data_IF_955978317986
#
_entry.id   IF_955978317986
#
_cell.length_a   1.000
_cell.length_b   1.000
_cell.length_c   1.000
_cell.angle_alpha   90.00
_cell.angle_beta   90.00
_cell.angle_gamma   90.00
#
_symmetry.space_group_name_H-M   'P 1'
#
loop_
_entity.id
_entity.type
_entity.pdbx_description
1 polymer ?
#
# COMPACT_ATOMS: atom_id res chain seq x y z
N UNK A 1 11.36 -13.00 -3.29
CA UNK A 1 10.84 -13.14 -2.31
C UNK A 1 10.24 -11.20 -1.92
N UNK A 2 8.95 -10.95 -2.19
CA UNK A 2 8.86 -9.61 -2.35
C UNK A 2 7.72 -9.84 -0.99
N UNK A 3 7.53 -8.81 -0.02
CA UNK A 3 6.44 -8.40 0.79
C UNK A 3 6.25 -7.08 0.24
N UNK A 4 4.86 -6.57 1.36
CA UNK A 4 4.32 -5.16 1.04
C UNK A 4 2.79 -4.91 2.21
N UNK A 5 2.38 -4.02 2.47
CA UNK A 5 1.59 -3.68 2.82
C UNK A 5 0.51 -2.81 2.58
N UNK A 6 -0.89 -3.36 2.65
CA UNK A 6 -2.50 -2.69 1.90
C UNK A 6 -2.77 -1.99 3.15
N UNK A 7 -2.64 -0.86 3.04
CA UNK A 7 -3.52 -0.48 4.04
C UNK A 7 -5.16 -0.18 3.72
N UNK A 8 -6.51 -0.81 4.30
CA UNK A 8 -7.66 -0.54 4.12
C UNK A 8 -8.41 0.25 5.13
N UNK A 9 -9.64 0.49 5.24
CA UNK A 9 -10.74 1.51 6.01
C UNK A 9 -11.76 1.19 5.51
N UNK A 10 -12.65 1.37 6.01
CA UNK A 10 -14.72 1.05 6.33
C UNK A 10 -14.48 2.49 6.11
N UNK A 11 -14.89 3.57 4.99
CA UNK A 11 -15.79 4.18 5.19
C UNK A 11 -17.25 4.22 4.01
N UNK A 12 -17.95 5.43 4.97
CA UNK A 12 -19.62 5.01 4.91
C UNK A 12 -20.02 3.18 4.29
N UNK A 13 -19.44 1.81 5.21
CA UNK A 13 -20.06 1.61 4.83
C UNK A 13 -18.97 0.58 3.51
N UNK A 14 -17.86 1.03 3.23
CA UNK A 14 -17.82 0.48 1.52
C UNK A 14 -16.32 0.19 2.37
N UNK A 15 -15.64 -0.65 1.78
CA UNK A 15 -14.29 -0.87 2.06
C UNK A 15 -13.27 -0.01 1.10
N UNK A 16 -12.47 0.67 1.34
CA UNK A 16 -11.28 1.49 0.81
C UNK A 16 -9.46 0.95 0.85
N UNK A 17 -9.23 0.65 -0.35
CA UNK A 17 -8.09 0.37 -0.70
C UNK A 17 -6.68 1.50 -1.00
N UNK A 18 -6.03 1.53 0.19
CA UNK A 18 -4.99 2.54 -0.31
C UNK A 18 -3.94 2.21 -1.09
N UNK A 19 -3.94 2.62 -2.47
CA UNK A 19 -2.96 2.24 -3.49
C UNK A 19 -1.88 3.41 -3.44
N UNK A 20 -0.92 2.66 -4.36
CA UNK A 20 0.51 3.80 -4.47
C UNK A 20 0.71 3.40 -6.13
N UNK A 21 0.48 4.68 -6.91
CA UNK A 21 1.16 4.71 -8.17
C UNK A 21 2.42 4.82 -8.25
N UNK A 22 3.30 3.71 -9.36
CA UNK A 22 4.14 4.00 -9.66
C UNK A 22 4.67 5.05 -9.91
N UNK A 23 6.40 5.55 -9.67
CA UNK A 23 7.07 7.03 -10.58
C UNK A 23 7.10 6.49 -12.15
N UNK A 24 7.80 5.42 -12.28
CA UNK A 24 8.42 4.59 -13.18
C UNK A 24 7.56 4.61 -14.79
N UNK A 25 6.33 3.73 -14.34
CA UNK A 25 5.47 3.00 -15.24
C UNK A 25 4.08 3.27 -15.34
N UNK A 26 4.03 4.51 -14.10
CA UNK A 26 2.11 4.83 -13.73
C UNK A 26 1.85 3.56 -13.21
N UNK A 27 2.06 2.62 -12.59
CA UNK A 27 1.12 1.31 -12.43
C UNK A 27 0.82 1.79 -11.05
N UNK A 28 -0.50 0.80 -10.46
CA UNK A 28 -0.82 0.71 -9.70
C UNK A 28 -0.84 -0.46 -8.62
N UNK A 29 -0.24 -0.38 -7.83
CA UNK A 29 0.41 -1.79 -6.14
C UNK A 29 -0.19 -1.33 -5.15
N UNK A 30 0.08 -1.80 -4.07
CA UNK A 30 0.31 -1.77 -2.64
C UNK A 30 1.72 -1.18 -2.37
N UNK A 31 2.14 -0.96 -0.96
CA UNK A 31 3.22 -0.43 -0.58
C UNK A 31 4.24 -1.68 -0.23
N UNK A 32 5.23 -2.10 -1.41
CA UNK A 32 6.13 -3.49 -1.08
C UNK A 32 7.02 -3.21 -2.20
N UNK A 33 8.38 -4.14 -2.10
CA UNK A 33 9.56 -4.54 -2.49
C UNK A 33 10.40 -6.19 -2.43
N UNK A 34 11.45 -5.96 -2.55
CA UNK A 34 12.19 -7.03 -2.55
C UNK A 34 12.65 -7.31 -0.94
N UNK A 35 13.00 -8.54 -0.55
CA UNK A 35 13.72 -8.84 0.62
C UNK A 35 14.95 -8.45 0.53
N UNK A 36 15.74 -8.12 1.03
CA UNK A 36 16.93 -7.90 1.57
C UNK A 36 17.38 -9.49 2.14
N UNK A 37 18.70 -9.90 2.06
CA UNK A 37 19.43 -11.27 2.15
C UNK A 37 19.31 -11.46 3.58
N UNK A 38 18.14 -12.68 3.95
CA UNK A 38 18.27 -13.12 4.98
C UNK A 38 16.96 -12.05 6.12
N UNK A 39 15.83 -11.08 5.12
CA UNK A 39 15.10 -10.50 5.73
C UNK A 39 13.84 -11.01 5.59
N UNK A 40 13.01 -11.00 6.75
CA UNK A 40 12.01 -11.97 6.72
C UNK A 40 10.43 -11.39 5.96
N UNK A 41 9.52 -11.83 5.74
CA UNK A 41 8.67 -11.53 5.14
C UNK A 41 7.94 -9.71 5.04
N UNK A 42 7.19 -10.03 7.05
CA UNK A 42 6.83 -8.66 7.37
C UNK A 42 8.10 -7.52 7.57
N UNK A 43 9.25 -8.00 7.62
CA UNK A 43 10.44 -6.75 8.31
C UNK A 43 10.25 -6.23 6.57
N UNK A 44 10.51 -6.24 5.67
CA UNK A 44 10.23 -6.16 4.10
C UNK A 44 9.27 -5.71 4.09
N UNK A 45 8.39 -5.78 4.40
CA UNK A 45 7.07 -5.19 4.24
C UNK A 45 6.77 -3.96 5.14
N UNK A 46 7.37 -4.03 6.01
CA UNK A 46 7.44 -2.93 7.29
C UNK A 46 8.22 -1.69 6.83
N UNK A 47 9.67 -2.03 6.08
CA UNK A 47 10.77 -1.36 5.71
C UNK A 47 10.40 -0.44 4.47
N UNK A 48 10.05 -1.64 3.63
CA UNK A 48 9.34 -0.91 1.89
C UNK A 48 8.21 -0.32 1.89
N UNK A 49 7.51 -0.32 3.03
CA UNK A 49 6.05 -0.04 3.29
C UNK A 49 6.22 1.97 3.96
N UNK A 50 7.23 1.85 4.98
CA UNK A 50 7.98 3.05 5.07
C UNK A 50 8.32 3.89 4.51
N UNK A 51 9.19 3.07 3.75
CA UNK A 51 9.82 3.98 2.48
C UNK A 51 9.07 4.69 1.65
N UNK A 52 8.06 3.87 0.46
CA UNK A 52 7.03 4.41 -0.35
C UNK A 52 6.19 4.89 0.02
N UNK A 53 5.80 5.03 1.60
CA UNK A 53 4.73 5.82 1.96
C UNK A 53 5.57 6.93 2.56
N UNK A 54 6.64 7.53 2.77
CA UNK A 54 7.01 8.49 2.69
C UNK A 54 6.92 8.74 4.28
N UNK A 55 7.01 7.91 5.03
CA UNK A 55 6.78 8.22 6.60
C UNK A 55 5.62 8.79 7.07
N UNK A 56 4.43 8.81 5.94
CA UNK A 56 3.03 9.12 6.08
C UNK A 56 2.05 9.08 7.45
N UNK A 57 2.66 7.62 7.34
CA UNK A 57 2.03 6.74 8.20
C UNK A 57 2.94 6.09 9.57
N UNK A 58 3.62 6.92 10.17
CA UNK A 58 4.72 7.07 10.91
C UNK A 58 6.15 6.95 11.03
N UNK A 59 6.86 6.68 11.31
CA UNK A 59 8.12 6.08 10.88
C UNK A 59 8.24 4.53 11.29
N UNK A 60 9.68 3.93 10.85
CA UNK A 60 9.78 2.39 10.84
C UNK A 60 9.22 1.35 12.36
N UNK A 61 9.27 2.25 13.17
CA UNK A 61 8.48 1.98 14.49
C UNK A 61 7.37 2.03 14.67
N UNK A 62 6.86 2.86 14.29
CA UNK A 62 5.54 3.29 14.54
C UNK A 62 4.66 2.80 13.67
N UNK A 63 4.92 2.83 12.56
CA UNK A 63 4.64 1.71 11.59
C UNK A 63 4.38 0.63 11.66
N UNK A 64 5.53 -0.18 11.96
CA UNK A 64 5.18 -1.79 12.56
C UNK A 64 4.28 -2.50 13.59
N UNK A 65 4.24 -1.15 14.48
CA UNK A 65 3.32 -1.12 15.59
C UNK A 65 2.14 -1.02 15.22
N UNK A 66 1.31 0.11 14.14
CA UNK A 66 0.63 0.41 13.70
C UNK A 66 -0.48 -0.94 12.81
N UNK A 67 0.63 -1.61 11.35
CA UNK A 67 0.41 -3.13 11.00
C UNK A 67 0.25 -3.81 12.06
N UNK A 68 0.72 -3.78 13.10
CA UNK A 68 0.70 -5.22 13.84
C UNK A 68 -0.05 -4.82 14.84
N UNK A 69 -0.92 -4.40 15.02
CA UNK A 69 -2.10 -3.72 16.27
C UNK A 69 -3.29 -3.81 14.96
N UNK A 70 -3.30 -3.46 14.34
CA UNK A 70 -4.13 -3.32 13.43
C UNK A 70 -4.29 -4.77 11.90
N UNK A 71 -3.44 -5.52 11.79
CA UNK A 71 -3.46 -6.30 11.04
C UNK A 71 -5.16 -7.10 10.76
N UNK A 72 -5.41 -7.48 9.41
CA UNK A 72 -6.25 -8.46 9.42
C UNK A 72 -6.41 -9.25 8.82
N UNK A 73 -5.30 -9.58 7.89
CA UNK A 73 -4.98 -10.94 7.37
C UNK A 73 -4.01 -10.59 6.42
N UNK A 74 -2.74 -11.72 6.14
CA UNK A 74 -1.55 -11.56 4.96
C UNK A 74 -2.18 -12.67 4.16
N UNK A 75 -1.98 -11.75 2.56
CA UNK A 75 -2.31 -12.82 1.17
C UNK A 75 -1.20 -12.83 1.18
N UNK A 76 -0.65 -14.43 1.05
CA UNK A 76 0.32 -14.79 -0.62
C UNK A 76 0.22 -15.10 -1.64
N UNK A 77 0.80 -14.60 -2.91
CA UNK A 77 0.33 -14.87 -4.24
C UNK A 77 1.79 -15.09 -4.37
N UNK A 78 2.48 -16.62 -5.13
CA UNK A 78 3.46 -16.95 -5.49
C UNK A 78 4.54 -16.45 -4.54
N UNK A 79 5.77 -15.37 -5.00
CA UNK A 79 6.93 -15.54 -4.38
C UNK A 79 6.58 -13.69 -3.45
N UNK A 80 5.24 -12.96 -3.22
CA UNK A 80 4.84 -11.76 -2.69
C UNK A 80 3.94 -11.77 -1.80
N UNK A 81 3.93 -11.62 -0.82
CA UNK A 81 2.94 -11.67 0.24
C UNK A 81 2.27 -10.02 1.24
N UNK A 82 1.39 -9.92 0.76
CA UNK A 82 0.75 -8.39 0.97
C UNK A 82 0.12 -8.51 2.38
N UNK A 83 0.17 -7.70 3.53
CA UNK A 83 -0.13 -7.57 4.93
C UNK A 83 -1.38 -6.40 4.99
N UNK A 84 -2.45 -7.12 4.96
CA UNK A 84 -3.85 -6.17 4.88
C UNK A 84 -3.75 -5.62 6.14
N UNK A 85 -3.95 -4.36 6.73
CA UNK A 85 -4.08 -3.70 8.09
C UNK A 85 -5.08 -2.57 7.61
N UNK A 86 -5.90 -2.61 9.18
CA UNK A 86 -6.89 -1.25 9.00
C UNK A 86 -5.83 -0.23 9.14
N UNK A 87 -6.36 1.09 8.87
CA UNK A 87 -5.87 2.55 9.06
C UNK A 87 -7.15 3.39 8.88
N UNK A 88 -7.11 4.62 9.41
CA UNK A 88 -8.12 5.85 9.45
C UNK A 88 -8.15 5.99 8.14
N UNK A 89 -9.20 6.44 7.21
CA UNK A 89 -9.70 6.97 6.21
C UNK A 89 -9.56 8.62 6.90
N UNK A 90 -8.32 9.40 5.57
CA UNK A 90 -8.30 9.97 5.54
C UNK A 90 -8.01 11.01 4.26
N UNK A 91 -9.15 11.89 3.99
CA UNK A 91 -9.33 12.14 2.00
C UNK A 91 -8.28 12.89 2.21
N UNK A 92 -7.48 13.53 2.83
CA UNK A 92 -6.74 14.64 2.05
C UNK A 92 -5.23 13.61 2.38
N UNK A 93 -5.37 12.62 2.64
CA UNK A 93 -3.56 11.73 2.86
C UNK A 93 -3.25 11.98 1.42
N UNK A 94 -3.63 11.13 0.30
CA UNK A 94 -3.90 11.82 -1.14
C UNK A 94 -3.12 12.92 -1.26
N UNK A 95 -3.65 14.02 -0.48
CA UNK A 95 -3.34 15.66 -1.42
C UNK A 95 -1.58 16.14 -0.60
N UNK A 96 -1.65 15.64 0.36
CA UNK A 96 -0.24 16.23 1.16
C UNK A 96 0.63 15.14 0.70
N UNK A 97 0.44 13.79 0.45
CA UNK A 97 1.44 12.64 -0.17
C UNK A 97 1.80 13.45 -1.74
N UNK A 98 1.23 13.77 -2.09
CA UNK A 98 1.82 14.37 -3.69
C UNK A 98 1.86 15.45 -3.91
N UNK A 99 1.38 16.22 -2.73
CA UNK A 99 2.01 17.42 -2.54
C UNK A 99 3.78 17.45 -2.52
N UNK A 100 4.02 16.80 -1.28
CA UNK A 100 5.92 15.81 -0.99
C UNK A 100 6.31 15.81 -2.07
N UNK A 101 5.93 14.84 -2.56
CA UNK A 101 6.34 14.07 -4.05
C UNK A 101 6.57 14.48 -5.06
N UNK A 102 5.73 16.15 -5.24
CA UNK A 102 5.90 17.31 -5.89
C UNK A 102 7.30 17.97 -6.31
N UNK A 103 6.95 18.16 -4.32
CA UNK A 103 7.83 19.65 -3.84
C UNK A 103 9.58 18.43 -3.81
N UNK A 104 9.59 17.21 -3.90
CA UNK A 104 10.79 16.24 -3.96
C UNK A 104 11.47 16.77 -5.26
N UNK A 105 10.13 16.18 -6.29
CA UNK A 105 10.64 15.80 -6.94
C UNK A 105 11.69 17.15 -8.03
N UNK A 106 10.87 18.51 -7.79
CA UNK A 106 11.74 19.93 -7.90
C UNK A 106 13.12 20.70 -7.32
N UNK A 107 12.68 19.82 -6.22
CA UNK A 107 14.23 19.91 -5.27
C UNK A 107 15.16 18.95 -4.75
N UNK A 108 14.77 17.68 -5.36
CA UNK A 108 15.32 16.34 -5.04
C UNK A 108 15.56 15.23 -6.03
N UNK A 109 15.87 15.95 -7.46
CA UNK A 109 15.54 15.25 -8.43
C UNK A 109 16.75 14.28 -8.66
N UNK A 110 17.84 14.41 -8.23
CA UNK A 110 19.30 13.64 -8.32
C UNK A 110 18.86 12.35 -7.34
N UNK A 111 18.54 12.56 -6.18
CA UNK A 111 18.16 11.59 -5.14
C UNK A 111 17.10 10.75 -5.84
N UNK A 112 16.07 10.94 -6.54
CA UNK A 112 14.83 10.87 -6.93
C UNK A 112 15.12 9.28 -8.30
N UNK A 113 16.03 9.97 -9.35
CA UNK A 113 16.37 9.18 -9.88
C UNK A 113 17.68 8.44 -10.33
N UNK A 114 18.59 8.39 -9.36
CA UNK A 114 19.94 8.23 -9.30
C UNK A 114 19.63 6.76 -8.11
N UNK A 115 19.30 7.43 -6.63
CA UNK A 115 19.18 6.30 -6.05
C UNK A 115 17.99 5.07 -6.13
N UNK A 116 18.26 4.28 -5.44
CA UNK A 116 17.34 2.79 -5.61
C UNK A 116 17.07 2.54 -4.41
N UNK A 117 16.69 3.14 -3.32
CA UNK A 117 16.28 2.72 -2.09
C UNK A 117 15.12 3.16 -1.71
N UNK A 118 14.37 2.74 -2.20
CA UNK A 118 12.45 2.55 -2.00
C UNK A 118 12.24 4.06 -1.58
N UNK A 119 12.66 5.38 -1.63
CA UNK A 119 12.30 7.12 -1.19
C UNK A 119 11.75 7.38 -2.67
N UNK A 120 9.92 7.59 -2.34
CA UNK A 120 9.81 8.71 -3.30
C UNK A 120 9.94 7.84 -4.71
N UNK A 121 9.23 6.05 -4.66
CA UNK A 121 9.39 5.43 -5.85
C UNK A 121 7.85 5.54 -6.42
N UNK A 122 7.08 5.65 -5.07
CA UNK A 122 5.52 6.49 -5.17
C UNK A 122 5.44 7.46 -5.87
N UNK A 123 4.91 8.20 -6.50
CA UNK A 123 4.66 9.08 -7.37
C UNK A 123 3.32 10.17 -6.51
N UNK A 124 2.55 8.85 -6.13
CA UNK A 124 0.49 9.49 -5.92
C UNK A 124 0.18 8.20 -5.24
N UNK A 125 -0.54 8.52 -4.10
CA UNK A 125 -1.39 7.72 -3.38
C UNK A 125 -3.09 7.97 -4.02
N UNK A 126 -3.45 7.10 -3.40
CA UNK A 126 -5.12 6.96 -3.51
C UNK A 126 -6.04 5.87 -3.00
N UNK A 127 -7.17 6.75 -2.45
CA UNK A 127 -7.85 5.84 -2.05
C UNK A 127 -9.29 5.09 -2.82
N UNK A 128 -9.09 3.86 -3.17
CA UNK A 128 -9.91 3.30 -3.97
C UNK A 128 -11.19 2.26 -3.21
N UNK A 129 -12.57 2.94 -3.77
CA UNK A 129 -13.20 1.98 -3.26
C UNK A 129 -13.51 0.35 -3.83
N UNK A 130 -13.53 -0.35 -3.17
CA UNK A 130 -13.27 -2.28 -3.75
C UNK A 130 -14.51 -2.23 -4.83
N UNK A 131 -15.60 -1.87 -4.11
CA UNK A 131 -17.04 -1.93 -5.32
C UNK A 131 -16.37 -1.50 -6.76
N UNK A 132 -16.18 -0.28 -7.08
CA UNK A 132 -15.32 0.09 -8.72
C UNK A 132 -14.61 -0.92 -8.98
N UNK A 133 -13.58 -1.59 -7.74
CA UNK A 133 -12.74 -2.31 -8.39
C UNK A 133 -13.25 -3.62 -9.21
N UNK A 134 -14.43 -4.37 -8.52
CA UNK A 134 -15.36 -5.25 -9.10
C UNK A 134 -15.84 -5.40 -10.33
N UNK A 135 -16.52 -3.56 -10.23
CA UNK A 135 -17.14 -3.08 -11.20
C UNK A 135 -16.14 -3.41 -12.82
N UNK A 136 -15.18 -3.07 -12.38
CA UNK A 136 -14.20 -2.81 -13.40
C UNK A 136 -12.56 -2.43 -13.48
N UNK A 137 -12.22 -3.51 -13.06
CA UNK A 137 -10.78 -3.43 -12.76
C UNK A 137 -9.62 -2.76 -13.69
N UNK A 138 -10.27 -2.72 -14.98
CA UNK A 138 -9.22 -1.76 -15.82
C UNK A 138 -9.24 -0.26 -15.89
N UNK A 139 -10.30 0.40 -14.65
CA UNK A 139 -9.85 1.60 -14.57
C UNK A 139 -8.55 1.81 -13.54
N UNK A 140 -8.03 1.08 -13.09
CA UNK A 140 -6.83 1.19 -12.60
C UNK A 140 -6.04 0.25 -13.40
N UNK A 141 -4.70 0.92 -13.68
CA UNK A 141 -3.56 0.30 -14.53
C UNK A 141 -3.02 -0.33 -13.35
N UNK A 142 -3.49 -1.50 -12.68
CA UNK A 142 -2.57 -2.62 -12.04
C UNK A 142 -0.91 -3.13 -12.63
N UNK A 143 0.09 -3.10 -11.66
CA UNK A 143 1.05 -4.31 -11.71
C UNK A 143 0.48 -5.50 -12.33
N UNK A 144 1.09 -6.48 -13.14
CA UNK A 144 0.71 -7.76 -13.45
C UNK A 144 0.40 -8.84 -12.56
N UNK A 145 1.51 -8.64 -11.48
CA UNK A 145 1.70 -9.56 -10.70
C UNK A 145 0.83 -9.40 -9.66
N UNK A 146 0.31 -8.27 -9.39
CA UNK A 146 -0.29 -7.42 -8.11
C UNK A 146 -1.97 -7.98 -8.50
N UNK A 147 -2.44 -7.97 -9.82
CA UNK A 147 -3.43 -8.25 -10.00
C UNK A 147 -4.43 -9.68 -9.24
N UNK A 148 -3.76 -11.00 -9.27
CA UNK A 148 -4.56 -11.70 -8.59
C UNK A 148 -4.78 -11.34 -6.90
N UNK A 149 -3.76 -10.92 -6.37
CA UNK A 149 -3.90 -10.55 -4.95
C UNK A 149 -5.13 -9.13 -5.10
N UNK A 150 -5.70 -8.32 -5.69
CA UNK A 150 -6.58 -7.75 -5.66
C UNK A 150 -7.75 -8.85 -5.95
N UNK A 151 -8.24 -9.62 -6.78
CA UNK A 151 -9.04 -10.91 -6.98
C UNK A 151 -9.11 -11.57 -5.96
N UNK A 152 -7.68 -11.87 -5.09
CA UNK A 152 -8.13 -12.23 -3.59
C UNK A 152 -8.34 -11.36 -2.48
N UNK A 153 -8.58 -10.27 -2.30
CA UNK A 153 -9.37 -9.39 -2.02
C UNK A 153 -10.68 -9.17 -2.10
N UNK A 154 -11.24 -9.22 -3.34
CA UNK A 154 -12.69 -9.22 -3.68
C UNK A 154 -13.12 -10.22 -2.86
N UNK A 155 -12.19 -11.58 -3.58
CA UNK A 155 -13.04 -12.63 -2.68
C UNK A 155 -13.08 -12.69 -1.44
N UNK A 156 -12.24 -12.18 -0.64
CA UNK A 156 -12.38 -12.39 1.04
C UNK A 156 -12.82 -10.37 1.68
N UNK A 157 -13.50 -9.98 0.51
CA UNK A 157 -14.11 -9.19 0.99
C UNK A 157 -15.16 -9.17 2.50
N UNK A 158 -16.40 -9.79 2.52
CA UNK A 158 -17.07 -9.98 3.48
C UNK A 158 -16.17 -10.46 4.54
N UNK A 159 -15.20 -11.02 4.30
CA UNK A 159 -14.20 -11.46 5.50
C UNK A 159 -13.33 -10.44 6.43
N UNK A 160 -13.23 -9.45 5.81
CA UNK A 160 -12.24 -8.28 6.07
C UNK A 160 -12.72 -7.05 6.62
N UNK A 161 -14.87 -6.95 6.13
CA UNK A 161 -15.25 -6.02 6.35
C UNK A 161 -15.90 -6.59 8.28
N UNK A 162 -16.45 -7.66 7.89
CA UNK A 162 -16.47 -8.13 9.35
C UNK A 162 -15.98 -7.96 9.84
N UNK A 163 -14.12 -8.57 9.90
CA UNK A 163 -13.05 -7.94 10.97
C UNK A 163 -12.98 -6.90 11.13
N UNK A 164 -12.61 -5.94 10.75
CA UNK A 164 -12.77 -4.33 10.61
C UNK A 164 -13.83 -4.15 11.52
N UNK A 165 -14.87 -4.42 11.24
CA UNK A 165 -15.91 -4.10 12.45
C UNK A 165 -15.97 -4.63 13.91
N UNK A 166 -15.11 -5.37 14.11
CA UNK A 166 -15.03 -5.97 15.10
C UNK A 166 -13.68 -5.83 15.51
N UNK A 167 -13.21 -4.74 15.43
CA UNK A 167 -11.75 -3.83 15.90
C UNK A 167 -12.48 -2.65 16.26
N UNK A 168 -13.79 -2.23 16.52
CA UNK A 168 -14.01 -1.04 16.65
C UNK A 168 -14.72 -1.22 18.38
#
# INVERSE_FOLDING_TARGET
>A
MGAGVLPVTLYKGALFLLLGQERKNNLWADFGGSAHKGEKPFKTAIREGTEELNGFLGDENEFEALVTSNMIISISYDKYTSYIFKTNYDKKLPYYFSNVNRFAELHLKDKIDIEHNGLFEKKQIQWYPLSKLKEDKSQVAFREFYKPLINSIIKNERFIVSFIQTMD
#
